data_IF_193826383345
#
_entry.id   IF_193826383345
#
_cell.length_a   1.000
_cell.length_b   1.000
_cell.length_c   1.000
_cell.angle_alpha   90.00
_cell.angle_beta   90.00
_cell.angle_gamma   90.00
#
_symmetry.space_group_name_H-M   'P 1'
#
loop_
_entity.id
_entity.type
_entity.pdbx_description
1 polymer ?
#
# COMPACT_ATOMS: atom_id res chain seq x y z
N UNK A 1 9.69 -6.93 9.76
CA UNK A 1 9.48 -5.88 8.59
C UNK A 1 8.92 -5.95 7.77
N UNK A 2 7.79 -4.92 7.58
CA UNK A 2 7.14 -4.83 6.23
C UNK A 2 7.33 -3.52 5.58
N UNK A 3 7.72 -3.25 4.74
CA UNK A 3 7.69 -1.50 3.94
C UNK A 3 6.51 -1.60 2.67
N UNK A 4 6.16 -0.77 3.18
CA UNK A 4 4.74 -0.72 1.77
C UNK A 4 5.10 0.93 1.12
N UNK A 5 5.21 0.72 -0.24
CA UNK A 5 5.73 2.17 -0.77
C UNK A 5 4.03 2.07 -1.53
N UNK A 6 3.89 3.26 -1.82
CA UNK A 6 2.23 3.68 -2.54
C UNK A 6 3.21 4.78 -3.10
N UNK A 7 2.64 4.63 -4.66
CA UNK A 7 3.48 5.56 -5.94
C UNK A 7 2.22 6.03 -6.80
N UNK A 8 1.93 7.02 -6.79
CA UNK A 8 1.04 7.53 -7.98
C UNK A 8 1.08 8.63 -8.83
N UNK A 9 1.13 8.40 -10.46
CA UNK A 9 1.24 9.81 -10.86
C UNK A 9 0.15 10.60 -11.01
N UNK A 10 -0.95 10.27 -10.15
CA UNK A 10 -2.08 11.45 -10.32
C UNK A 10 -1.71 12.26 -8.68
N UNK A 11 -1.39 13.33 -9.25
CA UNK A 11 -1.66 14.17 -8.02
C UNK A 11 -2.87 14.27 -6.83
N UNK A 12 -2.84 14.54 -5.86
CA UNK A 12 -4.18 13.21 -4.70
C UNK A 12 -4.57 12.66 -4.76
N UNK A 13 -4.01 11.61 -5.68
CA UNK A 13 -4.35 10.44 -5.33
C UNK A 13 -4.30 9.74 -4.05
N UNK A 14 -2.94 9.74 -3.58
CA UNK A 14 -2.69 9.25 -2.19
C UNK A 14 -3.54 10.29 -1.33
N UNK A 15 -3.37 10.92 -1.02
CA UNK A 15 -4.63 11.91 -0.32
C UNK A 15 -6.05 11.15 -0.03
N UNK A 16 -6.37 11.25 -1.45
CA UNK A 16 -7.83 10.42 -1.34
C UNK A 16 -7.78 9.11 -1.32
N UNK A 17 -6.66 8.21 -1.45
CA UNK A 17 -6.82 6.73 -0.94
C UNK A 17 -6.71 6.49 0.83
N UNK A 18 -6.26 7.85 1.53
CA UNK A 18 -6.10 8.05 3.33
C UNK A 18 -6.93 8.59 3.62
N UNK A 19 -8.06 9.42 2.93
CA UNK A 19 -8.71 10.02 3.20
C UNK A 19 -10.01 8.81 3.13
N UNK A 20 -10.18 8.02 1.95
CA UNK A 20 -11.20 6.76 2.04
C UNK A 20 -10.75 5.89 3.40
N UNK A 21 -9.72 5.62 3.72
CA UNK A 21 -9.61 4.81 5.54
C UNK A 21 -9.87 5.21 6.68
N UNK A 22 -10.33 6.50 6.35
CA UNK A 22 -10.40 7.79 8.05
C UNK A 22 -9.22 7.93 8.43
N UNK A 23 -8.19 7.97 7.50
CA UNK A 23 -6.91 8.31 8.16
C UNK A 23 -6.93 9.80 7.94
N UNK A 24 -6.79 10.60 8.49
CA UNK A 24 -6.69 11.93 8.54
C UNK A 24 -4.93 12.47 8.76
N UNK A 25 -4.29 11.84 8.03
CA UNK A 25 -2.52 11.92 7.68
C UNK A 25 -2.71 13.53 7.08
N UNK A 26 -2.34 14.63 7.30
CA UNK A 26 -1.99 15.83 6.36
C UNK A 26 -0.94 15.56 5.75
N UNK A 27 -1.45 14.68 4.46
CA UNK A 27 -0.92 14.16 3.27
C UNK A 27 -1.20 15.40 2.19
N UNK A 28 -0.08 16.32 2.02
CA UNK A 28 -0.44 17.12 0.52
C UNK A 28 -0.96 16.88 -0.50
N UNK A 29 -1.62 17.52 -1.21
CA UNK A 29 -2.30 16.92 -2.64
C UNK A 29 -0.82 16.75 -3.77
N UNK A 30 -0.13 17.19 -3.91
CA UNK A 30 1.07 17.07 -4.42
C UNK A 30 2.21 15.81 -3.98
N UNK A 31 1.99 14.82 -3.36
CA UNK A 31 2.30 13.09 -2.49
C UNK A 31 1.99 12.78 -3.76
N UNK A 32 3.37 12.44 -4.27
CA UNK A 32 3.49 11.23 -5.45
C UNK A 32 4.01 9.77 -4.94
N UNK A 33 4.52 9.80 -3.66
CA UNK A 33 5.29 8.41 -3.29
C UNK A 33 4.82 8.86 -1.62
N UNK A 34 4.41 7.55 -1.05
CA UNK A 34 4.13 7.38 0.31
C UNK A 34 4.90 6.18 0.64
N UNK A 35 6.06 6.04 1.64
CA UNK A 35 5.90 5.10 2.43
C UNK A 35 5.61 5.02 4.11
N UNK A 36 5.62 3.58 3.98
CA UNK A 36 5.24 3.08 5.60
C UNK A 36 5.63 1.95 5.83
N UNK A 37 6.21 1.50 7.15
CA UNK A 37 6.91 0.83 7.46
C UNK A 37 6.18 0.12 8.68
N UNK A 38 5.85 -0.96 8.66
CA UNK A 38 5.10 -2.11 9.84
C UNK A 38 5.82 -3.32 9.98
N UNK A 39 5.67 -3.70 11.76
CA UNK A 39 6.35 -4.47 11.81
C UNK A 39 6.03 -5.69 11.88
N UNK A 40 5.15 -6.12 11.31
CA UNK A 40 4.67 -7.24 10.54
C UNK A 40 3.28 -7.10 9.36
N UNK A 41 2.79 -7.63 8.78
CA UNK A 41 2.57 -7.82 7.72
C UNK A 41 0.77 -7.75 8.02
N UNK A 42 0.43 -8.12 9.05
CA UNK A 42 -0.94 -8.37 9.31
C UNK A 42 -1.57 -6.51 9.87
N UNK A 43 -0.38 -5.58 10.08
CA UNK A 43 -0.58 -3.95 10.24
C UNK A 43 -0.59 -3.95 8.80
N UNK A 44 -0.21 -4.12 8.04
CA UNK A 44 0.35 -3.59 6.69
C UNK A 44 -1.23 -3.82 5.65
N UNK A 45 -1.79 -5.17 6.63
CA UNK A 45 -3.28 -5.31 5.81
C UNK A 45 -4.49 -4.65 5.07
N UNK A 46 -4.87 -3.75 6.26
CA UNK A 46 -5.76 -2.03 6.15
C UNK A 46 -5.59 -1.17 5.08
N UNK A 47 -3.77 -1.37 4.75
CA UNK A 47 -3.61 -0.07 3.57
C UNK A 47 -3.54 -1.23 2.39
N UNK A 48 -3.75 -1.98 2.43
CA UNK A 48 -3.26 -3.27 1.27
C UNK A 48 -4.84 -3.53 0.68
N UNK A 49 -5.58 -3.73 1.90
CA UNK A 49 -7.19 -4.44 1.37
C UNK A 49 -8.03 -3.00 1.37
N UNK A 50 -7.18 -2.03 1.51
CA UNK A 50 -8.22 -0.47 1.07
C UNK A 50 -7.53 -0.43 -0.90
N UNK A 51 -6.57 -1.09 -0.85
CA UNK A 51 -6.40 -1.02 -2.57
C UNK A 51 -7.23 -1.96 -3.27
N UNK A 52 -7.29 -2.71 -2.32
CA UNK A 52 -7.96 -4.05 -3.46
C UNK A 52 -9.74 -3.59 -3.80
N UNK A 53 -10.50 -2.79 -2.80
CA UNK A 53 -11.62 -2.05 -2.64
C UNK A 53 -11.76 -1.17 -3.40
N UNK A 54 -10.74 -0.22 -3.90
CA UNK A 54 -10.79 1.03 -4.14
C UNK A 54 -10.68 1.22 -5.63
N UNK A 55 -11.05 1.89 -6.40
CA UNK A 55 -10.51 2.15 -7.62
C UNK A 55 -9.28 3.56 -7.92
N UNK A 56 -8.32 3.15 -7.42
CA UNK A 56 -7.21 4.08 -7.08
C UNK A 56 -6.08 3.78 -8.02
N UNK A 57 -5.71 4.86 -8.66
CA UNK A 57 -4.14 4.54 -9.72
C UNK A 57 -2.85 5.14 -8.71
N UNK A 58 -2.93 4.03 -7.71
CA UNK A 58 -1.59 3.41 -7.26
C UNK A 58 -0.73 2.23 -7.27
N UNK A 59 0.26 2.04 -7.21
CA UNK A 59 1.41 1.33 -7.41
C UNK A 59 1.26 0.70 -5.91
N UNK A 60 1.51 -0.17 -5.65
CA UNK A 60 1.94 -0.83 -4.33
C UNK A 60 3.33 -2.01 -4.78
N UNK A 61 4.32 -0.96 -3.93
CA UNK A 61 5.34 -1.87 -3.70
C UNK A 61 5.63 -2.17 -1.88
N UNK A 62 6.14 -3.92 -1.93
CA UNK A 62 6.14 -4.05 -0.48
C UNK A 62 7.89 -4.81 -0.56
N UNK A 63 8.29 -4.34 0.39
CA UNK A 63 9.61 -5.15 1.05
C UNK A 63 9.17 -5.77 2.58
N UNK A 64 9.68 -6.90 2.20
CA UNK A 64 9.65 -7.97 3.40
C UNK A 64 11.55 -7.85 4.21
N UNK A 65 11.65 -7.48 5.32
CA UNK A 65 12.81 -7.15 6.10
C UNK A 65 13.74 -6.89 5.30
N UNK A 66 15.25 -7.20 4.77
CA UNK A 66 16.56 -6.77 3.85
C UNK A 66 15.98 -7.31 2.49
N UNK A 67 14.59 -8.11 2.18
CA UNK A 67 14.49 -8.96 0.91
C UNK A 67 14.32 -8.10 -0.15
N UNK A 68 14.49 -8.24 -1.58
CA UNK A 68 13.95 -7.59 -2.78
C UNK A 68 12.63 -6.80 -2.70
N UNK A 69 12.30 -5.56 -3.07
CA UNK A 69 11.51 -4.55 -3.12
C UNK A 69 10.36 -5.49 -4.55
N UNK A 70 9.34 -5.78 -4.78
CA UNK A 70 8.57 -5.95 -4.92
C UNK A 70 7.23 -5.88 -5.10
N UNK A 71 6.63 -5.00 -6.43
CA UNK A 71 5.90 -4.85 -6.87
C UNK A 71 4.43 -5.92 -7.24
N UNK A 72 3.42 -5.13 -6.28
CA UNK A 72 2.17 -6.22 -6.64
C UNK A 72 1.32 -5.47 -7.45
N UNK A 73 1.34 -6.04 -8.58
CA UNK A 73 0.40 -5.77 -9.27
C UNK A 73 -1.29 -5.93 -8.09
N UNK A 74 -2.34 -4.90 -8.84
CA UNK A 74 -3.86 -4.90 -8.38
C UNK A 74 -4.07 -6.29 -8.29
N UNK A 75 -4.07 -7.12 -9.76
CA UNK A 75 -4.92 -7.98 -10.02
C UNK A 75 -4.41 -9.42 -9.26
N UNK A 76 -2.69 -9.16 -8.61
CA UNK A 76 -2.34 -10.45 -8.22
C UNK A 76 -2.35 -10.30 -6.42
N UNK A 77 -2.70 -9.20 -6.19
CA UNK A 77 -2.67 -8.68 -4.42
C UNK A 77 -3.27 -9.43 -3.68
N UNK A 78 -4.55 -10.25 -4.02
CA UNK A 78 -5.21 -10.99 -3.30
C UNK A 78 -4.93 -12.41 -2.97
N UNK A 79 -4.36 -12.99 -4.21
CA UNK A 79 -3.00 -13.68 -4.44
C UNK A 79 -2.23 -13.43 -3.29
N UNK A 80 -1.49 -12.82 -3.36
CA UNK A 80 -0.42 -12.39 -2.68
C UNK A 80 -0.57 -12.37 -1.16
N UNK A 81 -1.38 -11.96 -0.50
CA UNK A 81 -1.51 -12.02 0.64
C UNK A 81 -1.68 -13.33 1.03
N UNK A 82 -2.80 -14.28 0.37
CA UNK A 82 -3.43 -15.54 0.57
C UNK A 82 -1.99 -16.37 0.63
N UNK A 83 -0.77 -16.13 0.15
CA UNK A 83 0.62 -16.95 0.23
C UNK A 83 1.34 -16.31 1.27
N UNK A 84 1.05 -15.03 1.72
CA UNK A 84 2.36 -14.10 2.89
C UNK A 84 1.31 -14.46 4.40
N UNK A 85 0.28 -15.06 4.34
CA UNK A 85 -0.55 -15.39 5.23
C UNK A 85 -0.25 -16.69 5.79
N UNK A 86 -0.15 -17.61 4.70
CA UNK A 86 0.08 -19.28 4.70
C UNK A 86 1.14 -19.45 4.81
N UNK A 87 2.46 -18.59 4.83
CA UNK A 87 4.07 -19.13 5.29
C UNK A 87 4.51 -18.63 6.87
#
# INVERSE_FOLDING_TARGET
MITVSLISSKDGEIKRFFEGMNRREEIECAVAEWICTFRELHSAMPVIAKLLEGDFDIKLWIQEDEGDVKEIKQQYLARWLQQSISA
#
